data_IF_956652893110
#
_entry.id   IF_956652893110
#
_cell.length_a   1.000
_cell.length_b   1.000
_cell.length_c   1.000
_cell.angle_alpha   90.00
_cell.angle_beta   90.00
_cell.angle_gamma   90.00
#
_symmetry.space_group_name_H-M   'P 1'
#
loop_
_entity.id
_entity.type
_entity.pdbx_description
1 polymer ?
#
# COMPACT_ATOMS: atom_id res chain seq x y z
N UNK A 1 11.39 -14.21 -32.17
CA UNK A 1 10.54 -12.58 -31.83
C UNK A 1 9.50 -12.78 -33.01
N UNK A 2 8.45 -12.01 -32.94
CA UNK A 2 7.75 -11.95 -34.00
C UNK A 2 7.63 -10.60 -34.54
N UNK A 3 7.05 -9.82 -35.77
CA UNK A 3 7.09 -8.61 -36.37
C UNK A 3 6.39 -7.51 -35.10
N UNK A 4 5.74 -8.30 -34.90
CA UNK A 4 4.52 -7.72 -33.66
C UNK A 4 5.50 -6.93 -31.74
N UNK A 5 6.34 -8.21 -31.59
CA UNK A 5 6.81 -8.27 -30.50
C UNK A 5 7.80 -7.29 -30.59
N UNK A 6 8.77 -7.28 -31.88
CA UNK A 6 9.85 -5.84 -32.03
C UNK A 6 8.82 -4.42 -32.46
N UNK A 7 8.11 -4.47 -32.81
CA UNK A 7 7.43 -3.83 -32.98
C UNK A 7 6.39 -3.04 -31.48
N UNK A 8 6.31 -3.60 -30.59
CA UNK A 8 5.69 -3.50 -29.46
C UNK A 8 7.44 -3.02 -28.38
N UNK A 9 8.31 -3.72 -28.62
CA UNK A 9 9.79 -3.17 -27.93
C UNK A 9 9.97 -1.77 -28.57
N UNK A 10 9.96 -1.83 -29.84
CA UNK A 10 10.67 -0.50 -30.29
C UNK A 10 9.62 1.09 -29.74
N UNK A 11 8.30 0.77 -29.76
CA UNK A 11 7.70 1.67 -28.51
C UNK A 11 7.82 2.17 -27.30
N UNK A 12 8.52 1.03 -26.32
CA UNK A 12 8.66 0.84 -25.05
C UNK A 12 10.51 1.66 -25.23
N UNK A 13 11.21 1.42 -26.34
CA UNK A 13 12.14 2.12 -26.58
C UNK A 13 11.95 3.66 -26.65
N UNK A 14 11.30 4.24 -27.43
CA UNK A 14 10.83 5.72 -27.72
C UNK A 14 10.08 5.64 -26.76
N UNK A 15 9.60 5.46 -25.06
CA UNK A 15 9.10 5.69 -24.43
C UNK A 15 10.33 5.76 -23.38
N UNK A 16 11.38 5.97 -23.73
CA UNK A 16 12.90 5.60 -22.86
C UNK A 16 12.91 4.52 -21.72
N UNK A 17 12.11 3.35 -21.98
CA UNK A 17 12.20 1.70 -21.24
C UNK A 17 13.10 1.01 -22.60
N UNK A 18 14.08 0.67 -21.66
CA UNK A 18 15.24 -0.60 -22.28
C UNK A 18 14.18 -1.91 -22.55
N UNK A 19 12.88 -2.29 -21.75
CA UNK A 19 12.01 -3.42 -22.58
C UNK A 19 10.32 -2.52 -22.04
N UNK A 20 9.61 -3.69 -22.76
CA UNK A 20 8.10 -4.08 -22.23
C UNK A 20 8.55 -4.23 -20.79
N UNK A 21 9.12 -5.30 -20.42
CA UNK A 21 9.44 -6.33 -18.75
C UNK A 21 9.66 -4.57 -18.14
N UNK A 22 11.10 -4.20 -18.43
CA UNK A 22 11.05 -2.60 -17.38
C UNK A 22 9.69 -1.70 -16.90
N UNK A 23 9.30 -1.32 -18.48
CA UNK A 23 7.84 -0.75 -18.41
C UNK A 23 6.96 -1.53 -17.16
N UNK A 24 6.42 -2.62 -17.44
CA UNK A 24 5.27 -3.11 -16.53
C UNK A 24 5.91 -2.98 -14.68
N UNK A 25 7.42 -3.61 -14.66
CA UNK A 25 7.83 -3.33 -13.48
C UNK A 25 7.95 -1.88 -13.14
N UNK A 26 7.92 -0.72 -13.56
CA UNK A 26 8.11 0.20 -13.03
C UNK A 26 6.50 0.80 -13.10
N UNK A 27 5.52 0.05 -13.81
CA UNK A 27 3.74 0.81 -13.60
C UNK A 27 3.36 -0.40 -12.68
N UNK A 28 4.04 -1.55 -11.91
CA UNK A 28 3.63 -2.38 -10.93
C UNK A 28 4.33 -1.88 -9.83
N UNK A 29 5.53 -0.91 -9.66
CA UNK A 29 5.94 -0.34 -8.62
C UNK A 29 5.03 1.00 -8.66
N UNK A 30 4.70 1.88 -9.39
CA UNK A 30 3.60 2.96 -9.16
C UNK A 30 2.20 2.52 -8.88
N UNK A 31 2.02 1.72 -8.96
CA UNK A 31 0.39 1.58 -8.20
C UNK A 31 0.56 1.00 -6.97
N UNK A 32 1.61 0.01 -6.74
CA UNK A 32 1.76 -0.49 -5.38
C UNK A 32 2.21 0.68 -4.24
N UNK A 33 3.07 1.59 -4.91
CA UNK A 33 2.96 3.33 -4.14
C UNK A 33 1.84 3.69 -4.02
N UNK A 34 1.09 3.74 -5.13
CA UNK A 34 0.02 4.51 -4.81
C UNK A 34 -0.88 3.52 -3.82
N UNK A 35 -1.33 2.49 -3.80
CA UNK A 35 -1.53 1.85 -2.55
C UNK A 35 -1.49 1.78 -1.30
N UNK A 36 0.14 1.86 -1.20
CA UNK A 36 1.22 2.31 0.18
C UNK A 36 0.56 3.64 0.37
N UNK A 37 0.14 4.27 -0.16
CA UNK A 37 -0.05 6.28 -0.37
C UNK A 37 -1.40 5.81 0.98
N UNK A 38 -2.06 5.49 0.15
CA UNK A 38 -3.92 4.96 0.51
C UNK A 38 -3.63 4.27 1.63
N UNK A 39 -3.81 3.43 2.02
CA UNK A 39 -3.31 2.74 3.85
C UNK A 39 -2.50 3.85 4.52
N UNK A 40 -1.32 4.43 4.22
CA UNK A 40 -0.60 5.23 5.13
C UNK A 40 -1.37 6.63 5.22
N UNK A 41 -2.31 6.79 4.58
CA UNK A 41 -3.26 8.06 4.95
C UNK A 41 -5.01 7.76 5.42
N UNK A 42 -4.91 6.29 5.41
CA UNK A 42 -5.86 6.00 6.25
C UNK A 42 -5.48 5.87 7.71
N UNK A 43 -4.52 5.31 7.96
CA UNK A 43 -3.44 5.70 9.10
C UNK A 43 -3.35 6.93 9.90
N UNK A 44 -2.66 7.54 8.85
CA UNK A 44 -2.89 9.05 10.01
C UNK A 44 -4.10 9.60 9.77
N UNK A 45 -5.38 9.65 9.12
CA UNK A 45 -6.49 9.94 9.81
C UNK A 45 -6.82 9.20 10.80
N UNK A 46 -6.63 8.33 11.58
CA UNK A 46 -6.59 7.42 12.61
C UNK A 46 -6.00 8.27 13.74
N UNK A 47 -4.37 8.05 13.49
CA UNK A 47 -4.00 8.12 14.38
C UNK A 47 -4.10 10.11 14.82
N UNK A 48 -4.27 10.91 14.16
CA UNK A 48 -4.78 11.95 14.19
C UNK A 48 -6.71 11.67 15.11
N UNK A 49 -7.38 10.73 14.94
CA UNK A 49 -8.37 10.54 15.52
C UNK A 49 -8.42 10.42 17.16
N UNK A 50 -7.67 9.51 17.29
CA UNK A 50 -7.60 8.79 18.51
C UNK A 50 -6.04 9.57 19.26
N UNK A 51 -4.98 10.71 18.75
CA UNK A 51 -4.10 11.02 19.42
C UNK A 51 -3.10 10.28 19.35
N UNK A 52 -3.04 9.20 19.25
CA UNK A 52 -2.29 7.74 19.35
C UNK A 52 -1.58 7.23 17.97
N UNK A 53 -0.58 6.63 17.87
CA UNK A 53 -0.35 5.74 17.29
C UNK A 53 -1.26 4.37 17.23
N UNK A 54 -1.03 3.88 16.24
CA UNK A 54 -1.91 2.46 16.42
C UNK A 54 -1.04 1.29 16.87
N UNK A 55 -0.23 1.43 17.26
CA UNK A 55 0.79 0.65 18.32
C UNK A 55 0.28 1.07 19.78
N UNK A 56 0.55 2.09 20.13
CA UNK A 56 -0.38 2.87 21.28
C UNK A 56 -1.02 2.10 21.28
N UNK A 57 -2.15 2.56 20.50
CA UNK A 57 -4.22 2.09 20.70
C UNK A 57 -4.20 0.49 20.99
N UNK A 58 -3.46 -0.73 20.04
CA UNK A 58 -3.41 -1.33 20.33
C UNK A 58 -3.07 -2.10 21.54
N UNK A 59 -1.85 -1.34 22.21
CA UNK A 59 -1.08 -1.89 23.45
C UNK A 59 -1.80 -1.28 24.67
N UNK A 60 -3.15 -0.36 24.51
CA UNK A 60 -3.73 0.18 25.10
C UNK A 60 -5.39 -0.35 24.94
N UNK A 61 -5.64 -1.29 24.02
CA UNK A 61 -7.04 -1.60 23.42
C UNK A 61 -7.80 -2.15 24.88
N UNK A 62 -7.22 -3.09 25.25
CA UNK A 62 -7.96 -4.07 26.59
C UNK A 62 -8.16 -3.32 27.85
N UNK A 63 -6.96 -2.10 28.14
CA UNK A 63 -7.46 -1.08 28.99
C UNK A 63 -8.58 0.32 28.66
N UNK A 64 -8.49 0.13 27.51
CA UNK A 64 -9.35 1.46 26.81
C UNK A 64 -10.55 0.53 26.20
N UNK A 65 -10.99 -0.32 26.72
CA UNK A 65 -12.31 -1.27 26.68
C UNK A 65 -13.55 -0.80 27.75
N UNK A 66 -13.26 -0.15 29.05
CA UNK A 66 -13.51 0.44 30.03
C UNK A 66 -14.01 1.97 29.51
N UNK A 67 -15.66 1.82 28.91
CA UNK A 67 -15.97 3.08 29.30
C UNK A 67 -16.41 4.04 28.16
N UNK A 68 -17.28 3.42 27.13
CA UNK A 68 -18.10 3.93 25.72
C UNK A 68 -17.33 5.01 24.82
N UNK A 69 -15.91 4.97 24.91
CA UNK A 69 -15.03 6.07 24.48
C UNK A 69 -14.77 5.88 23.08
N UNK A 70 -14.79 4.22 22.55
CA UNK A 70 -14.20 3.96 21.15
C UNK A 70 -15.22 3.22 20.82
N UNK A 71 -15.77 3.36 19.89
CA UNK A 71 -17.01 3.02 18.88
C UNK A 71 -16.80 2.13 18.16
N UNK A 72 -16.28 0.77 18.54
CA UNK A 72 -15.86 -0.62 17.75
C UNK A 72 -16.73 -1.11 16.91
N UNK A 73 -18.17 -0.76 16.16
CA UNK A 73 -19.32 -0.34 16.03
C UNK A 73 -19.34 0.13 15.08
N UNK A 74 -19.07 1.39 14.92
CA UNK A 74 -19.25 2.45 13.90
C UNK A 74 -18.11 3.02 12.72
N UNK A 75 -16.57 2.91 13.73
CA UNK A 75 -15.52 2.76 12.67
C UNK A 75 -15.03 1.66 11.88
N UNK A 76 -15.74 0.75 10.48
CA UNK A 76 -15.36 -0.21 10.24
C UNK A 76 -14.38 -0.97 9.73
N UNK A 77 -13.28 0.11 9.90
CA UNK A 77 -12.06 0.03 9.09
C UNK A 77 -11.14 -1.26 10.72
N UNK A 78 -11.21 -2.37 9.92
CA UNK A 78 -10.80 -3.28 10.54
C UNK A 78 -8.91 -2.63 10.40
N UNK A 79 -7.82 -2.11 11.20
CA UNK A 79 -7.16 -1.68 10.91
C UNK A 79 -6.06 -2.70 10.93
N UNK A 80 -6.42 -4.16 11.29
CA UNK A 80 -5.56 -4.93 10.50
C UNK A 80 -5.17 -5.48 9.93
N UNK A 81 -6.19 -5.28 9.31
CA UNK A 81 -6.26 -5.62 7.62
C UNK A 81 -5.50 -4.67 7.32
N UNK A 82 -5.48 -3.15 7.36
CA UNK A 82 -5.01 -2.32 6.56
C UNK A 82 -3.38 -2.10 6.75
N UNK A 83 -2.71 -2.55 7.56
CA UNK A 83 -1.32 -2.71 8.20
C UNK A 83 -0.74 -4.29 7.90
N UNK A 84 -1.72 -5.23 7.41
CA UNK A 84 -1.26 -6.25 6.63
C UNK A 84 -1.37 -5.83 5.42
N UNK A 85 -2.23 -5.22 5.01
CA UNK A 85 -1.83 -4.66 3.40
C UNK A 85 -1.05 -3.57 2.98
N UNK A 86 -0.46 -2.83 4.14
CA UNK A 86 0.97 -2.30 3.87
C UNK A 86 1.94 -3.04 3.74
N UNK A 87 1.90 -3.87 4.46
CA UNK A 87 3.06 -5.14 4.56
C UNK A 87 3.45 -6.05 3.84
N UNK A 88 2.49 -6.45 2.78
CA UNK A 88 1.90 -7.22 1.66
C UNK A 88 2.26 -6.53 0.95
N UNK A 89 2.15 -5.07 0.54
CA UNK A 89 2.57 -3.99 -0.47
C UNK A 89 3.99 -3.91 -0.50
N UNK A 90 4.60 -3.88 0.75
CA UNK A 90 5.96 -3.66 0.95
C UNK A 90 6.93 -4.82 0.72
N UNK A 91 6.68 -5.94 0.81
CA UNK A 91 6.80 -7.22 0.50
C UNK A 91 7.00 -7.55 -0.68
N UNK A 92 5.77 -7.12 -1.72
CA UNK A 92 6.06 -7.19 -3.21
C UNK A 92 6.71 -5.76 -4.14
N UNK A 93 6.87 -4.37 -3.45
CA UNK A 93 7.59 -3.68 -3.74
C UNK A 93 9.20 -4.17 -3.70
N UNK A 94 9.71 -4.87 -2.58
CA UNK A 94 10.40 -5.87 -2.61
C UNK A 94 11.03 -6.52 -3.39
N UNK A 95 10.20 -7.24 -3.68
CA UNK A 95 10.78 -8.49 -4.93
C UNK A 95 10.77 -7.66 -6.44
N UNK A 96 10.24 -6.20 -6.38
CA UNK A 96 9.81 -5.58 -7.80
C UNK A 96 11.63 -4.40 -8.19
N UNK A 97 12.05 -4.68 -6.77
CA UNK A 97 13.56 -3.85 -6.69
C UNK A 97 14.90 -4.48 -6.56
N UNK A 98 14.47 -6.07 -6.69
CA UNK A 98 15.64 -6.79 -6.74
C UNK A 98 15.68 -7.41 -8.04
#
# INVERSE_FOLDING_TARGET
MTVEQHSIESIFHEMGFKSSTEYAIRKAQEELLQELKVCNERIEVFEKKYGMSYMEFHLCFDQLTQVGQYERELDSMDWRVEMYEMRAIEKRLAQLTQ
#
